data_IF_296587633222
#
_entry.id   IF_296587633222
#
_cell.length_a   1.000
_cell.length_b   1.000
_cell.length_c   1.000
_cell.angle_alpha   90.00
_cell.angle_beta   90.00
_cell.angle_gamma   90.00
#
_symmetry.space_group_name_H-M   'P 1'
#
loop_
_entity.id
_entity.type
_entity.pdbx_description
1 polymer ?
#
# COMPACT_ATOMS: atom_id res chain seq x y z
N UNK A 1 -16.92 1.96 8.37
CA UNK A 1 -15.85 0.86 8.23
C UNK A 1 -14.90 2.01 8.60
N UNK A 2 -13.49 1.17 8.64
CA UNK A 2 -12.16 1.32 8.97
C UNK A 2 -11.71 1.45 7.82
N UNK A 3 -10.97 2.76 7.59
CA UNK A 3 -10.16 3.22 6.01
C UNK A 3 -9.51 2.20 5.74
N UNK A 4 -8.50 1.22 6.75
CA UNK A 4 -7.90 0.21 6.50
C UNK A 4 -8.70 -1.28 5.34
N UNK A 5 -10.22 -1.38 6.27
CA UNK A 5 -11.01 -2.26 4.79
C UNK A 5 -11.49 -1.46 4.23
N UNK A 6 -11.45 -0.48 3.68
CA UNK A 6 -11.72 0.22 2.48
C UNK A 6 -10.36 -0.20 1.78
N UNK A 7 -9.04 0.05 1.83
CA UNK A 7 -8.00 -0.26 1.23
C UNK A 7 -8.37 -1.83 0.74
N UNK A 8 -8.09 -2.48 1.86
CA UNK A 8 -8.04 -3.97 1.31
C UNK A 8 -9.11 -4.44 0.41
N UNK A 9 -10.09 -3.71 0.36
CA UNK A 9 -11.66 -4.26 -0.46
C UNK A 9 -11.20 -3.69 -2.05
N UNK A 10 -10.26 -2.64 -2.49
CA UNK A 10 -9.97 -2.31 -3.30
C UNK A 10 -8.39 -3.34 -3.99
N UNK A 11 -7.61 -3.82 -3.03
CA UNK A 11 -6.65 -4.63 -3.53
C UNK A 11 -7.56 -6.22 -3.86
N UNK A 12 -8.38 -6.75 -3.08
CA UNK A 12 -9.80 -7.63 -3.25
C UNK A 12 -10.05 -7.54 -4.51
N UNK A 13 -10.69 -6.24 -5.45
CA UNK A 13 -11.10 -5.97 -6.34
C UNK A 13 -10.28 -5.72 -7.22
N UNK A 14 -8.84 -5.87 -7.19
CA UNK A 14 -8.22 -5.14 -8.10
C UNK A 14 -8.42 -3.75 -8.49
N UNK A 15 -9.03 -3.09 -7.99
CA UNK A 15 -9.29 -1.92 -7.96
C UNK A 15 -7.98 -0.60 -7.86
N UNK A 16 -6.88 -1.30 -7.76
CA UNK A 16 -5.61 -0.48 -7.85
C UNK A 16 -4.24 -0.57 -8.51
N UNK A 17 -3.49 0.83 -8.44
CA UNK A 17 -2.64 0.91 -9.88
C UNK A 17 -1.62 1.11 -8.98
N UNK A 18 -0.63 0.21 -9.42
CA UNK A 18 1.26 0.44 -8.61
C UNK A 18 1.82 1.50 -9.63
N UNK A 19 2.82 2.55 -8.73
CA UNK A 19 3.29 3.47 -9.53
C UNK A 19 4.14 3.14 -9.98
N UNK A 20 4.85 3.67 -11.17
CA UNK A 20 6.39 3.37 -11.24
C UNK A 20 7.50 3.17 -10.36
N UNK A 21 6.98 4.21 -9.59
CA UNK A 21 8.93 4.44 -8.59
C UNK A 21 7.79 3.61 -7.05
N UNK A 22 6.65 2.77 -7.35
CA UNK A 22 6.89 1.36 -6.69
C UNK A 22 7.08 0.39 -7.14
N UNK A 23 6.83 0.40 -8.44
CA UNK A 23 7.76 -1.28 -8.98
C UNK A 23 9.21 -1.03 -8.86
N UNK A 24 9.75 0.29 -9.06
CA UNK A 24 11.08 0.38 -9.05
C UNK A 24 11.69 -0.21 -7.16
N UNK A 25 11.46 0.13 -6.63
CA UNK A 25 11.44 0.28 -4.87
C UNK A 25 11.58 -1.88 -4.88
N UNK A 26 10.18 -1.88 -4.95
CA UNK A 26 10.16 -3.57 -5.18
C UNK A 26 11.13 -4.53 -5.94
N UNK A 27 11.73 -3.79 -7.03
CA UNK A 27 12.69 -4.79 -7.62
C UNK A 27 14.02 -4.50 -6.83
N UNK A 28 14.24 -3.62 -6.33
CA UNK A 28 15.74 -3.30 -5.35
C UNK A 28 15.43 -4.01 -4.37
N UNK A 29 13.99 -4.15 -3.22
CA UNK A 29 14.20 -4.50 -2.54
C UNK A 29 13.42 -6.10 -2.37
N UNK A 30 13.68 -6.84 -3.82
CA UNK A 30 13.30 -8.25 -3.54
C UNK A 30 11.50 -8.84 -3.55
N UNK A 31 10.64 -7.54 -3.54
CA UNK A 31 9.47 -7.72 -3.28
C UNK A 31 8.78 -7.66 -4.73
N UNK A 32 7.54 -8.69 -4.34
CA UNK A 32 6.43 -8.92 -5.60
C UNK A 32 5.28 -8.30 -5.27
N UNK A 33 4.93 -7.73 -5.92
CA UNK A 33 2.47 -7.67 -5.90
C UNK A 33 2.07 -8.39 -4.50
N UNK A 34 2.27 -9.65 -4.64
CA UNK A 34 1.86 -10.80 -3.47
C UNK A 34 2.32 -10.33 -2.10
N UNK A 35 3.77 -9.59 -2.04
CA UNK A 35 4.17 -9.09 -0.71
C UNK A 35 3.56 -8.14 -0.54
N UNK A 36 2.88 -7.19 -1.04
CA UNK A 36 2.50 -5.95 -0.80
C UNK A 36 1.20 -6.04 -0.61
N UNK A 37 0.18 -6.70 -1.21
CA UNK A 37 -1.29 -7.47 -0.92
C UNK A 37 -1.06 -7.95 0.58
N UNK A 38 -0.39 -9.21 0.78
CA UNK A 38 -0.50 -9.85 1.71
C UNK A 38 0.14 -9.01 3.47
N UNK A 39 1.04 -7.74 2.80
CA UNK A 39 1.36 -7.13 4.61
C UNK A 39 0.15 -5.93 4.10
N UNK A 40 -1.07 -5.40 3.08
CA UNK A 40 -2.27 -4.94 3.50
C UNK A 40 -3.45 -5.72 3.94
N UNK A 41 -3.07 -7.10 3.26
CA UNK A 41 -4.07 -8.09 4.20
C UNK A 41 -3.83 -8.00 5.96
N UNK A 42 -2.73 -8.51 6.14
CA UNK A 42 -2.28 -8.86 7.36
C UNK A 42 -1.43 -7.89 8.43
N UNK A 43 -1.59 -6.29 7.65
CA UNK A 43 -0.66 -5.33 8.43
C UNK A 43 -2.00 -4.10 9.17
N UNK A 44 -1.48 -2.78 9.58
CA UNK A 44 -2.32 -2.03 10.01
C UNK A 44 -1.74 -0.67 9.39
N UNK A 45 -2.72 0.08 9.80
CA UNK A 45 -2.45 1.51 9.45
C UNK A 45 -1.66 2.17 9.97
N UNK A 46 0.19 2.33 10.25
CA UNK A 46 0.94 3.18 10.91
C UNK A 46 0.76 4.41 11.23
N UNK A 47 0.45 5.31 9.89
CA UNK A 47 0.39 6.21 9.85
C UNK A 47 -1.05 7.13 8.91
N UNK A 48 -1.44 8.28 9.24
CA UNK A 48 -2.44 9.06 8.24
C UNK A 48 -1.83 9.95 7.95
N UNK A 49 -1.34 10.56 7.07
CA UNK A 49 -0.93 11.48 6.46
C UNK A 49 -1.37 12.42 5.54
N UNK A 50 -2.20 14.05 6.25
CA UNK A 50 -2.75 14.53 5.33
C UNK A 50 -2.81 15.41 5.39
N UNK A 51 -1.65 16.38 5.20
CA UNK A 51 -0.92 17.37 5.16
C UNK A 51 -0.74 17.19 3.47
N UNK A 52 -0.95 16.71 3.02
CA UNK A 52 -1.04 16.88 1.03
C UNK A 52 -2.17 17.28 0.39
N UNK A 53 -1.27 18.03 -0.01
CA UNK A 53 -2.61 18.65 -1.50
C UNK A 53 -3.21 17.49 -2.13
N UNK A 54 -2.04 16.52 -2.85
CA UNK A 54 -3.49 15.35 -3.14
C UNK A 54 -3.86 14.18 -2.66
N UNK A 55 -4.46 15.07 -1.15
CA UNK A 55 -5.07 13.90 -0.43
C UNK A 55 -4.66 13.55 0.45
N UNK A 56 -5.21 12.41 1.53
CA UNK A 56 -4.51 11.87 2.61
C UNK A 56 -3.95 10.66 2.33
N UNK A 57 -2.67 10.91 2.36
CA UNK A 57 -1.87 9.16 2.23
C UNK A 57 -1.69 8.24 3.44
N UNK A 58 -2.25 6.80 3.59
CA UNK A 58 -2.06 6.07 4.55
C UNK A 58 -0.73 4.78 4.20
N UNK A 59 0.45 5.14 5.51
CA UNK A 59 1.06 4.46 5.35
C UNK A 59 0.64 3.00 6.45
N UNK A 60 0.87 1.51 5.36
CA UNK A 60 0.28 0.19 6.29
C UNK A 60 1.60 -0.45 6.01
N UNK A 61 2.06 -0.73 7.54
CA UNK A 61 3.08 -1.91 8.14
C UNK A 61 2.64 -2.95 7.87
N UNK A 62 3.63 -4.21 7.84
CA UNK A 62 2.52 -5.85 7.51
C UNK A 62 3.84 -6.60 6.39
N UNK A 63 3.59 -7.84 6.77
CA UNK A 63 4.41 -8.68 6.53
C UNK A 63 4.52 -8.70 5.12
N UNK A 64 5.74 -8.78 3.98
CA UNK A 64 5.57 -9.44 2.77
C UNK A 64 5.32 -11.29 3.13
N UNK A 65 5.55 -12.08 2.16
CA UNK A 65 5.20 -13.80 2.16
C UNK A 65 6.32 -14.27 3.01
N UNK A 66 7.37 -13.56 2.85
CA UNK A 66 8.56 -14.54 3.57
C UNK A 66 9.07 -14.22 4.95
N UNK A 67 7.64 -12.97 5.73
CA UNK A 67 7.77 -12.27 7.09
C UNK A 67 8.66 -11.50 7.27
N UNK A 68 9.54 -10.77 6.48
CA UNK A 68 9.57 -9.34 6.16
C UNK A 68 8.87 -8.38 6.39
N UNK A 69 8.99 -6.98 7.63
CA UNK A 69 7.90 -5.94 7.80
C UNK A 69 8.75 -5.21 5.91
N UNK A 70 7.64 -5.04 5.56
CA UNK A 70 7.76 -3.63 4.91
C UNK A 70 6.44 -2.52 5.22
N UNK A 71 6.54 -1.63 4.46
CA UNK A 71 6.00 -0.37 4.41
C UNK A 71 5.47 -0.17 3.04
N UNK A 72 4.23 0.07 3.04
CA UNK A 72 3.20 0.29 1.71
C UNK A 72 2.40 1.89 2.14
N UNK A 73 2.95 2.90 1.25
CA UNK A 73 2.37 4.14 0.87
C UNK A 73 1.01 4.10 -0.18
N UNK A 74 -0.05 4.23 0.25
CA UNK A 74 -1.04 4.46 -0.59
C UNK A 74 -2.30 5.93 -0.57
N UNK A 75 -2.62 6.02 -1.02
CA UNK A 75 -3.88 6.81 -1.16
C UNK A 75 -4.86 6.68 -2.01
N UNK A 76 -6.44 7.40 -1.70
CA UNK A 76 -7.69 7.19 -2.61
C UNK A 76 -7.68 8.11 -3.69
N UNK A 77 -7.78 7.80 -5.29
CA UNK A 77 -8.04 9.10 -5.91
C UNK A 77 -9.75 9.69 -5.93
N UNK A 78 -9.85 10.31 -6.36
CA UNK A 78 -10.97 10.83 -6.58
C UNK A 78 -11.95 10.25 -7.06
N UNK A 79 -11.84 9.01 -7.98
CA UNK A 79 -12.77 8.26 -9.21
C UNK A 79 -12.80 7.23 -8.30
N UNK A 80 -12.06 6.91 -6.48
CA UNK A 80 -11.88 5.65 -6.12
C UNK A 80 -10.99 4.57 -6.12
N UNK A 81 -10.46 4.12 -7.42
CA UNK A 81 -9.19 3.82 -7.52
C UNK A 81 -8.20 3.87 -6.22
N UNK A 82 -7.12 2.86 -5.51
CA UNK A 82 -6.42 2.67 -5.18
C UNK A 82 -5.11 3.73 -5.69
N UNK A 83 -4.47 4.23 -4.79
CA UNK A 83 -2.70 4.35 -5.74
C UNK A 83 -2.15 3.53 -4.65
N UNK A 84 -0.90 2.83 -5.01
CA UNK A 84 0.02 2.26 -3.86
C UNK A 84 1.34 3.01 -4.64
N UNK A 85 1.89 4.17 -4.19
CA UNK A 85 2.91 5.27 -4.16
C UNK A 85 4.61 4.70 -4.16
N UNK A 86 4.74 3.88 -3.01
CA UNK A 86 5.81 3.31 -2.76
C UNK A 86 6.01 2.20 -2.01
N UNK A 87 7.02 1.19 -1.77
CA UNK A 87 7.22 0.28 -1.09
C UNK A 87 8.50 0.17 -0.85
N UNK A 88 8.66 -0.28 0.40
CA UNK A 88 9.91 -0.61 0.62
C UNK A 88 9.77 -1.86 1.77
N UNK A 89 11.01 -2.70 2.13
CA UNK A 89 11.66 -3.39 2.96
C UNK A 89 11.91 -2.39 4.60
N UNK A 90 12.02 -2.94 5.88
CA UNK A 90 12.65 -2.27 6.74
C UNK A 90 13.74 -3.37 7.12
#
# INVERSE_FOLDING_TARGET
MANIQKIRQRIIDRDYYMSSHAEEEMLDDDLERKDVENAIFKGRIEKKLTQDERGTRYRIEGPARDGRLIHVLCRFRENANLIIITVYAL
#
